data_IF_765119876845
#
_entry.id   IF_765119876845
#
_cell.length_a   1.000
_cell.length_b   1.000
_cell.length_c   1.000
_cell.angle_alpha   90.00
_cell.angle_beta   90.00
_cell.angle_gamma   90.00
#
_symmetry.space_group_name_H-M   'P 1'
#
loop_
_entity.id
_entity.type
_entity.pdbx_description
1 polymer ?
#
# COMPACT_ATOMS: atom_id res chain seq x y z
N UNK A 1 9.19 2.51 9.82
CA UNK A 1 8.57 1.94 10.56
C UNK A 1 7.44 2.79 10.39
N UNK A 2 6.49 2.21 11.00
CA UNK A 2 4.81 2.60 11.18
C UNK A 2 4.59 2.73 12.65
N UNK A 3 5.33 4.69 13.14
CA UNK A 3 5.22 4.86 14.33
C UNK A 3 4.56 6.49 13.77
N UNK A 4 3.79 6.71 14.70
CA UNK A 4 3.84 8.56 15.53
C UNK A 4 4.34 9.26 15.07
N UNK A 5 4.71 10.46 14.44
CA UNK A 5 5.83 11.71 14.25
C UNK A 5 6.53 10.97 12.85
N UNK A 6 6.72 10.03 12.56
CA UNK A 6 7.81 9.87 11.20
C UNK A 6 6.89 9.55 9.83
N UNK A 7 7.42 9.85 9.10
CA UNK A 7 7.10 10.31 7.43
C UNK A 7 6.08 8.91 7.15
N UNK A 8 4.86 9.73 6.30
CA UNK A 8 3.86 7.95 5.84
C UNK A 8 4.41 7.76 4.67
N UNK A 9 5.60 6.93 4.53
CA UNK A 9 5.86 5.97 3.40
C UNK A 9 5.45 4.88 3.52
N UNK A 10 4.16 4.73 3.14
CA UNK A 10 3.85 3.39 3.20
C UNK A 10 2.96 2.53 1.56
N UNK A 11 2.81 1.44 1.82
CA UNK A 11 2.20 1.02 0.67
C UNK A 11 0.97 -0.34 1.21
N UNK A 12 -0.43 -0.24 1.00
CA UNK A 12 -1.05 -1.44 0.93
C UNK A 12 -0.96 -2.25 0.01
N UNK A 13 -1.14 -4.05 0.35
CA UNK A 13 -0.93 -4.74 -0.16
C UNK A 13 -2.28 -5.49 -0.63
N UNK A 14 -2.66 -6.65 -1.11
CA UNK A 14 -3.79 -6.94 -1.33
C UNK A 14 -3.04 -8.75 -1.15
N UNK A 15 -2.76 -9.32 -0.08
CA UNK A 15 -2.18 -10.36 0.73
C UNK A 15 -1.27 -10.36 1.41
N UNK A 16 -0.61 -11.16 1.96
CA UNK A 16 -0.14 -11.14 3.40
C UNK A 16 1.55 -11.78 2.82
N UNK A 17 2.23 -10.38 2.82
CA UNK A 17 3.60 -11.20 2.53
C UNK A 17 4.34 -11.46 3.77
N UNK A 18 3.99 -12.02 4.28
CA UNK A 18 4.73 -13.61 5.33
C UNK A 18 3.99 -14.91 5.05
N UNK A 19 3.36 -14.71 4.28
CA UNK A 19 3.13 -15.91 3.86
C UNK A 19 3.30 -15.95 2.33
N UNK A 20 3.30 -15.01 1.46
CA UNK A 20 3.76 -15.12 0.01
C UNK A 20 4.53 -13.97 -0.34
N UNK A 21 5.71 -13.69 -0.63
CA UNK A 21 6.29 -12.40 -0.32
C UNK A 21 6.47 -12.22 -2.37
N UNK A 22 5.66 -12.89 -3.15
CA UNK A 22 5.67 -12.36 -4.27
C UNK A 22 4.51 -11.32 -4.32
N UNK A 23 3.57 -10.79 -3.40
CA UNK A 23 2.92 -9.66 -3.22
C UNK A 23 3.15 -8.22 -3.52
N UNK A 24 4.59 -8.51 -3.33
CA UNK A 24 5.96 -7.04 -3.33
C UNK A 24 5.93 -7.16 -4.49
N UNK A 25 6.20 -8.24 -5.01
CA UNK A 25 6.31 -8.21 -6.77
C UNK A 25 5.75 -7.75 -8.11
N UNK A 26 4.52 -8.26 -7.21
CA UNK A 26 3.39 -7.91 -8.46
C UNK A 26 2.70 -6.46 -7.81
N UNK A 27 2.73 -5.90 -8.93
CA UNK A 27 2.53 -4.34 -8.95
C UNK A 27 0.87 -4.08 -8.93
N UNK A 28 0.25 -5.18 -9.38
CA UNK A 28 -1.35 -5.12 -9.27
C UNK A 28 -1.86 -5.49 -8.46
N UNK A 29 -0.75 -6.07 -6.93
CA UNK A 29 -0.99 -6.24 -6.16
C UNK A 29 -1.35 -5.15 -4.67
N UNK A 30 -0.47 -4.30 -5.56
CA UNK A 30 0.00 -2.65 -4.51
C UNK A 30 -1.25 -1.92 -4.75
N UNK A 31 -2.27 -2.17 -3.77
CA UNK A 31 -3.41 -1.05 -4.11
C UNK A 31 -3.10 0.03 -3.57
N UNK A 32 -2.27 0.75 -2.56
CA UNK A 32 -2.57 2.21 -2.13
C UNK A 32 -0.63 2.50 -2.31
N UNK A 33 -0.27 3.50 -2.80
CA UNK A 33 0.90 4.33 -2.08
C UNK A 33 0.51 5.31 -1.71
N UNK A 34 1.54 5.47 -0.62
CA UNK A 34 1.82 7.04 0.11
C UNK A 34 3.10 7.42 0.17
N UNK A 35 3.27 8.72 -0.21
CA UNK A 35 4.76 9.05 -0.03
C UNK A 35 4.42 10.45 0.33
N UNK A 36 5.72 10.40 1.88
CA UNK A 36 5.51 11.47 2.59
C UNK A 36 4.18 11.83 2.87
N UNK A 37 3.12 11.16 2.94
CA UNK A 37 2.02 11.33 3.33
C UNK A 37 0.59 11.88 2.16
N UNK A 38 1.14 11.97 1.22
CA UNK A 38 0.53 12.05 -0.24
C UNK A 38 0.09 10.65 -0.58
N UNK A 39 -0.65 10.58 -1.52
CA UNK A 39 -1.36 9.82 -2.37
C UNK A 39 -0.76 9.72 -3.43
N UNK A 40 0.45 9.15 -3.82
CA UNK A 40 0.87 8.80 -5.33
C UNK A 40 0.32 7.86 -6.21
N UNK A 41 0.04 7.10 -5.66
CA UNK A 41 -1.13 5.88 -6.53
C UNK A 41 -1.98 4.98 -5.93
N UNK A 42 -3.45 5.39 -6.41
CA UNK A 42 -4.59 4.39 -5.82
C UNK A 42 -5.52 3.44 -6.71
N UNK A 43 -5.33 2.39 -6.33
CA UNK A 43 -6.13 0.94 -7.03
C UNK A 43 -7.18 0.76 -6.76
N UNK A 44 -7.37 1.39 -5.61
CA UNK A 44 -8.84 0.49 -4.85
C UNK A 44 -10.02 0.41 -5.32
N UNK A 45 -10.31 -0.35 -6.04
CA UNK A 45 -11.84 -0.35 -6.81
C UNK A 45 -12.77 0.69 -5.73
N UNK A 46 -13.34 1.84 -6.12
CA UNK A 46 -13.94 2.93 -5.51
C UNK A 46 -15.54 2.33 -5.96
N UNK A 47 -15.77 1.12 -4.56
CA UNK A 47 -17.74 1.46 -4.65
C UNK A 47 -17.82 2.07 -3.74
N UNK A 48 -18.84 3.53 -4.65
CA UNK A 48 -19.23 4.93 -3.88
C UNK A 48 -20.55 3.64 -3.22
N UNK A 49 -19.80 4.44 -1.78
CA UNK A 49 -20.92 4.17 -0.57
C UNK A 49 -22.00 5.44 -0.51
#
# INVERSE_FOLDING_TARGET
TIEKGRLADVVVVNGNPLDDLKVLLDSTRIELVLKGGVISADRRSSSPR
#
